data_IF_417286420631
#
_entry.id   IF_417286420631
#
_cell.length_a   1.000
_cell.length_b   1.000
_cell.length_c   1.000
_cell.angle_alpha   90.00
_cell.angle_beta   90.00
_cell.angle_gamma   90.00
#
_symmetry.space_group_name_H-M   'P 1'
#
loop_
_entity.id
_entity.type
_entity.pdbx_description
1 polymer ?
#
# COMPACT_ATOMS: atom_id res chain seq x y z
N UNK A 1 -19.13 -6.08 -13.77
CA UNK A 1 -19.37 -7.69 -13.51
C UNK A 1 -18.13 -8.13 -13.21
N UNK A 2 -17.02 -8.12 -13.60
CA UNK A 2 -15.65 -8.79 -12.99
C UNK A 2 -14.86 -8.39 -11.95
N UNK A 3 -15.26 -6.48 -11.84
CA UNK A 3 -14.38 -6.19 -10.71
C UNK A 3 -15.07 -6.72 -9.29
N UNK A 4 -16.51 -7.00 -9.31
CA UNK A 4 -17.50 -7.51 -8.34
C UNK A 4 -17.52 -9.43 -7.86
N UNK A 5 -16.77 -9.80 -8.35
CA UNK A 5 -16.56 -11.08 -9.14
C UNK A 5 -14.72 -11.14 -8.21
N UNK A 6 -14.22 -10.20 -9.07
CA UNK A 6 -12.39 -10.03 -8.29
C UNK A 6 -13.05 -9.69 -7.14
N UNK A 7 -13.79 -8.77 -6.20
CA UNK A 7 -14.18 -8.06 -5.12
C UNK A 7 -14.26 -9.40 -4.35
N UNK A 8 -14.99 -10.60 -4.54
CA UNK A 8 -15.57 -11.27 -3.65
C UNK A 8 -14.88 -12.47 -3.86
N UNK A 9 -13.68 -12.71 -4.71
CA UNK A 9 -12.76 -13.65 -4.49
C UNK A 9 -11.22 -13.24 -3.33
N UNK A 10 -11.35 -11.75 -3.54
CA UNK A 10 -10.10 -11.29 -2.15
C UNK A 10 -10.78 -11.55 -0.93
N UNK A 11 -12.48 -11.02 -1.04
CA UNK A 11 -12.50 -11.12 0.63
C UNK A 11 -13.18 -12.38 1.11
N UNK A 12 -13.22 -13.50 0.46
CA UNK A 12 -13.11 -14.84 0.70
C UNK A 12 -11.89 -15.33 0.88
N UNK A 13 -10.54 -15.18 0.44
CA UNK A 13 -9.59 -15.12 0.79
C UNK A 13 -8.64 -15.34 2.37
N UNK A 14 -9.00 -16.22 3.14
CA UNK A 14 -8.47 -16.67 4.04
C UNK A 14 -7.29 -15.60 4.76
N UNK A 15 -6.16 -15.30 3.69
CA UNK A 15 -5.00 -15.19 3.74
C UNK A 15 -5.34 -13.40 3.55
N UNK A 16 -6.09 -13.43 3.18
CA UNK A 16 -6.40 -12.20 2.85
C UNK A 16 -6.76 -11.05 3.87
N UNK A 17 -8.21 -11.70 4.80
CA UNK A 17 -8.58 -11.23 5.66
C UNK A 17 -7.41 -11.15 6.81
N UNK A 18 -6.64 -12.53 7.26
CA UNK A 18 -5.37 -12.43 8.16
C UNK A 18 -4.27 -10.98 8.07
N UNK A 19 -3.72 -10.86 6.42
CA UNK A 19 -2.74 -10.30 6.74
C UNK A 19 -3.15 -8.76 6.24
N UNK A 20 -4.04 -8.55 5.67
CA UNK A 20 -4.86 -7.36 5.19
C UNK A 20 -6.01 -6.73 6.17
N UNK A 21 -6.23 -7.68 7.25
CA UNK A 21 -7.61 -6.86 8.11
C UNK A 21 -6.95 -7.06 9.70
N UNK A 22 -6.85 -8.39 9.93
CA UNK A 22 -6.24 -8.80 11.15
C UNK A 22 -4.99 -8.43 11.62
N UNK A 23 -3.77 -8.09 10.68
CA UNK A 23 -2.82 -7.92 11.45
C UNK A 23 -2.82 -6.61 11.13
N UNK A 24 -3.51 -5.27 10.66
CA UNK A 24 -3.48 -3.90 10.68
C UNK A 24 -3.99 -3.87 12.25
N UNK A 25 -5.57 -4.60 12.61
CA UNK A 25 -5.59 -4.22 13.70
C UNK A 25 -4.61 -4.86 14.81
N UNK A 26 -4.04 -6.07 14.74
CA UNK A 26 -3.27 -6.19 15.70
C UNK A 26 -2.14 -5.37 16.03
N UNK A 27 -1.68 -4.96 15.00
CA UNK A 27 -0.35 -3.54 15.20
C UNK A 27 -1.26 -2.51 15.69
N UNK A 28 -2.42 -1.77 15.05
CA UNK A 28 -2.79 -0.77 15.75
C UNK A 28 -2.89 -1.30 17.49
N UNK A 29 -3.33 -2.36 17.73
CA UNK A 29 -3.45 -2.53 19.20
C UNK A 29 -2.30 -2.25 19.88
N UNK A 30 -1.33 -2.97 19.17
CA UNK A 30 0.22 -2.99 19.88
C UNK A 30 0.71 -1.80 19.77
N UNK A 31 0.72 -1.06 18.61
CA UNK A 31 1.08 0.22 19.03
C UNK A 31 0.43 1.25 19.86
N UNK A 32 -0.72 1.03 20.46
CA UNK A 32 -1.48 1.88 21.55
C UNK A 32 -1.35 1.17 22.82
N UNK A 33 -1.07 0.19 22.96
CA UNK A 33 -0.27 -0.21 24.39
C UNK A 33 1.23 -0.12 24.58
N UNK A 34 1.73 0.22 23.45
CA UNK A 34 3.62 0.29 23.89
C UNK A 34 4.17 1.86 23.20
N UNK A 35 3.18 2.69 22.62
CA UNK A 35 3.44 4.01 22.58
C UNK A 35 2.68 5.04 22.66
N UNK A 36 2.80 4.85 24.09
CA UNK A 36 1.63 6.19 24.39
C UNK A 36 1.59 7.84 24.01
N UNK A 37 3.12 7.69 23.76
CA UNK A 37 3.63 9.16 23.53
C UNK A 37 3.21 9.63 21.87
N UNK A 38 2.70 8.77 21.07
CA UNK A 38 3.02 8.81 19.97
C UNK A 38 1.20 9.15 19.40
N UNK A 39 1.00 10.25 18.51
CA UNK A 39 -0.17 10.78 17.93
C UNK A 39 -0.89 9.73 17.38
N UNK A 40 -2.27 9.58 17.62
CA UNK A 40 -3.31 8.42 17.81
C UNK A 40 -3.09 8.46 16.16
N UNK A 41 -3.17 9.17 15.33
CA UNK A 41 -3.52 9.57 14.19
C UNK A 41 -2.25 9.19 13.15
N UNK A 42 -1.02 9.32 13.69
CA UNK A 42 0.70 8.64 13.16
C UNK A 42 -0.03 7.23 13.39
N UNK A 43 -0.35 6.54 14.51
CA UNK A 43 -0.74 4.60 15.01
C UNK A 43 -1.60 4.28 13.60
N UNK A 44 -2.43 5.05 13.74
CA UNK A 44 -3.85 4.44 12.29
C UNK A 44 -3.27 4.27 11.56
N UNK A 45 -2.58 5.50 10.95
CA UNK A 45 -2.00 5.56 9.55
C UNK A 45 -0.90 4.67 9.38
N UNK A 46 -0.24 4.40 10.14
CA UNK A 46 0.78 2.78 10.08
C UNK A 46 0.22 1.87 10.17
N UNK A 47 -0.87 1.53 10.62
CA UNK A 47 -1.78 0.21 10.97
C UNK A 47 -2.40 -0.09 9.67
N UNK A 48 -3.30 1.01 8.91
CA UNK A 48 -3.66 1.04 7.73
C UNK A 48 -2.80 0.67 6.68
N UNK A 49 -1.70 1.42 6.73
CA UNK A 49 -0.82 1.03 5.81
C UNK A 49 0.13 0.02 5.54
N UNK A 50 0.12 -0.88 6.84
CA UNK A 50 0.65 -1.86 7.00
C UNK A 50 -0.70 -3.07 6.08
N UNK A 51 -1.53 -2.77 6.39
CA UNK A 51 -3.10 -3.33 5.60
C UNK A 51 -3.09 -3.18 3.90
N UNK A 52 -2.50 -1.64 3.59
CA UNK A 52 -2.79 -1.46 2.31
C UNK A 52 -1.63 -2.14 1.59
N UNK A 53 -0.28 -2.30 2.19
CA UNK A 53 0.64 -2.67 1.56
C UNK A 53 0.41 -4.29 1.38
N UNK A 54 -0.10 -4.95 2.55
CA UNK A 54 0.11 -6.24 2.57
C UNK A 54 -1.53 -6.68 1.30
N UNK A 55 -2.57 -5.96 1.13
CA UNK A 55 -3.00 -5.89 -0.11
C UNK A 55 -2.57 -5.81 -1.48
N UNK A 56 -1.77 -4.65 -1.83
CA UNK A 56 -1.14 -3.79 -2.83
C UNK A 56 0.17 -4.64 -3.05
N UNK A 57 0.67 -5.10 -2.61
CA UNK A 57 2.11 -6.27 -2.34
C UNK A 57 1.53 -7.62 -3.18
N UNK A 58 1.01 -8.55 -1.70
CA UNK A 58 1.04 -9.79 -1.36
C UNK A 58 -0.40 -10.47 -1.96
N UNK A 59 -0.86 -10.18 -2.04
CA UNK A 59 -2.40 -10.00 -2.13
C UNK A 59 -2.76 -9.66 -4.25
N UNK A 60 -2.48 -8.74 -4.34
CA UNK A 60 -2.67 -8.12 -6.04
C UNK A 60 -1.60 -8.64 -6.50
N UNK A 61 -0.43 -8.65 -6.12
CA UNK A 61 1.07 -9.45 -7.54
C UNK A 61 0.40 -10.94 -7.35
N UNK A 62 0.24 -11.73 -6.48
CA UNK A 62 -0.33 -13.20 -6.83
C UNK A 62 -0.89 -13.23 -7.35
N UNK A 63 -2.46 -12.37 -7.59
CA UNK A 63 -3.35 -12.20 -8.39
C UNK A 63 -2.99 -12.36 -9.82
N UNK A 64 -1.96 -11.22 -10.07
CA UNK A 64 -1.72 -11.00 -11.48
C UNK A 64 -0.78 -12.28 -12.05
N UNK A 65 0.14 -12.74 -10.97
CA UNK A 65 0.51 -13.74 -10.87
C UNK A 65 0.10 -15.02 -11.90
N UNK A 66 -1.44 -15.51 -11.11
CA UNK A 66 -2.04 -16.77 -11.71
C UNK A 66 -3.51 -16.04 -12.52
N UNK A 67 -3.41 -14.77 -12.74
CA UNK A 67 -4.61 -14.79 -13.82
C UNK A 67 -4.11 -13.88 -14.91
N UNK A 68 -2.95 -13.44 -14.96
CA UNK A 68 -2.22 -12.31 -16.32
C UNK A 68 -1.95 -13.43 -17.72
N UNK A 69 -1.67 -14.65 -17.31
CA UNK A 69 -1.81 -15.91 -18.34
C UNK A 69 -2.98 -16.29 -19.13
N UNK A 70 -4.11 -16.41 -18.34
CA UNK A 70 -5.34 -16.32 -18.39
C UNK A 70 -6.52 -15.29 -19.29
N UNK A 71 -5.56 -14.19 -19.03
CA UNK A 71 -6.55 -12.86 -19.67
C UNK A 71 -5.90 -12.65 -20.93
N UNK A 72 -4.10 -12.96 -20.87
CA UNK A 72 -4.15 -12.36 -21.74
C UNK A 72 -3.54 -13.75 -23.21
N UNK A 73 -4.85 -14.77 -23.00
CA UNK A 73 -4.98 -15.92 -24.13
C UNK A 73 -6.48 -15.17 -23.95
N UNK A 74 -7.28 -14.97 -23.19
CA UNK A 74 -8.82 -14.70 -23.56
C UNK A 74 -8.82 -12.67 -24.43
N UNK A 75 -7.97 -12.40 -24.09
CA UNK A 75 -7.70 -11.20 -25.32
C UNK A 75 -7.46 -11.11 -26.58
N UNK A 76 -7.22 -12.59 -26.87
CA UNK A 76 -7.02 -12.93 -28.26
C UNK A 76 -8.54 -13.60 -28.86
N UNK A 77 -9.92 -13.65 -28.01
CA UNK A 77 -11.08 -14.27 -28.55
C UNK A 77 -11.88 -13.51 -28.00
N UNK A 78 -11.76 -12.18 -27.40
CA UNK A 78 -12.82 -11.37 -26.61
C UNK A 78 -12.27 -9.98 -26.77
N UNK A 79 -13.19 -9.57 -26.66
CA UNK A 79 -13.22 -7.50 -26.49
C UNK A 79 -12.84 -7.28 -25.24
N UNK A 80 -12.37 -8.23 -24.15
CA UNK A 80 -11.98 -7.97 -22.96
C UNK A 80 -10.53 -8.02 -23.00
N UNK A 81 -9.79 -6.79 -22.51
CA UNK A 81 -7.92 -6.74 -22.98
C UNK A 81 -7.82 -6.26 -21.36
N UNK A 82 -6.32 -6.45 -21.47
CA UNK A 82 -5.23 -6.34 -20.75
C UNK A 82 -5.51 -5.07 -19.88
N UNK A 83 -5.72 -3.88 -20.55
CA UNK A 83 -6.08 -2.61 -20.07
C UNK A 83 -7.55 -2.45 -19.40
N UNK A 84 -8.16 -3.24 -19.64
CA UNK A 84 -9.87 -2.73 -18.77
C UNK A 84 -9.65 -3.76 -17.83
N UNK A 85 -9.07 -4.97 -18.11
CA UNK A 85 -8.21 -5.88 -16.50
C UNK A 85 -7.48 -5.16 -15.42
N UNK A 86 -6.82 -4.71 -15.77
CA UNK A 86 -5.91 -3.40 -14.99
C UNK A 86 -7.11 -2.11 -14.13
N UNK A 87 -7.57 -1.51 -15.59
CA UNK A 87 -8.54 -0.51 -14.78
C UNK A 87 -9.54 -1.50 -13.77
N UNK A 88 -9.99 -2.72 -14.03
CA UNK A 88 -11.00 -2.99 -12.98
C UNK A 88 -9.90 -3.28 -11.88
N UNK A 89 -9.34 -4.13 -11.77
CA UNK A 89 -8.16 -4.29 -10.60
C UNK A 89 -7.55 -3.06 -10.03
N UNK A 90 -7.41 -1.91 -10.69
CA UNK A 90 -6.72 -0.68 -10.05
C UNK A 90 -8.33 0.07 -8.72
N UNK A 91 -9.52 0.14 -9.29
CA UNK A 91 -10.94 -0.14 -8.70
C UNK A 91 -11.48 -0.73 -7.91
N UNK A 92 -10.93 -2.13 -7.75
CA UNK A 92 -10.79 -3.21 -6.99
C UNK A 92 -9.66 -2.61 -5.55
N UNK A 93 -8.82 -1.98 -6.06
CA UNK A 93 -7.61 -1.97 -4.88
C UNK A 93 -8.37 -0.28 -4.32
N UNK A 94 -8.75 0.48 -4.89
CA UNK A 94 -8.93 1.76 -4.30
C UNK A 94 -10.38 1.11 -3.41
N UNK A 95 -11.36 -0.09 -3.85
CA UNK A 95 -12.12 -0.21 -3.14
C UNK A 95 -11.69 -1.07 -1.61
N UNK A 96 -10.45 -1.82 -2.00
CA UNK A 96 -10.06 -2.59 -0.67
C UNK A 96 -9.50 -1.43 0.08
N UNK A 97 -8.56 -0.63 -0.21
CA UNK A 97 -8.43 0.55 0.68
C UNK A 97 -8.90 1.38 1.54
N UNK A 98 -10.25 1.45 1.39
CA UNK A 98 -11.50 2.22 1.57
C UNK A 98 -11.87 1.29 2.68
N UNK A 99 -11.63 -0.38 2.43
CA UNK A 99 -12.26 -1.22 3.59
C UNK A 99 -11.66 -1.27 4.70
N UNK A 100 -10.26 -1.40 4.03
CA UNK A 100 -9.25 -1.80 5.31
C UNK A 100 -9.28 -0.46 6.06
N UNK A 101 -8.94 0.85 5.37
CA UNK A 101 -9.23 2.05 6.36
C UNK A 101 -10.44 2.04 7.28
N UNK A 102 -11.79 1.97 6.79
CA UNK A 102 -12.69 1.76 7.88
C UNK A 102 -12.61 1.09 8.78
N UNK A 103 -12.04 -0.42 8.75
CA UNK A 103 -12.28 -1.34 9.66
C UNK A 103 -11.09 -1.34 10.39
N UNK A 104 -9.93 -0.37 10.39
CA UNK A 104 -9.14 0.06 11.38
C UNK A 104 -9.48 1.24 11.85
N UNK A 105 -10.22 2.11 11.33
CA UNK A 105 -10.80 3.41 12.17
C UNK A 105 -12.01 3.14 13.11
N UNK A 106 -12.66 2.20 12.39
CA UNK A 106 -13.92 1.20 13.70
C UNK A 106 -13.38 0.75 15.00
N UNK A 107 -12.56 -0.29 14.80
CA UNK A 107 -11.80 -0.61 15.58
C UNK A 107 -10.85 0.81 16.66
N UNK A 108 -10.10 1.21 15.97
CA UNK A 108 -9.95 2.21 16.66
C UNK A 108 -10.59 3.03 17.41
N UNK A 109 -11.56 3.75 16.92
CA UNK A 109 -12.98 4.76 17.74
C UNK A 109 -13.70 3.82 18.82
N UNK A 110 -13.93 2.31 18.65
CA UNK A 110 -14.36 1.60 19.70
C UNK A 110 -13.51 0.94 20.63
N UNK A 111 -12.58 0.82 20.65
CA UNK A 111 -11.31 0.43 21.43
C UNK A 111 -10.64 1.49 21.82
N UNK A 112 -10.01 2.46 21.07
CA UNK A 112 -8.99 3.63 21.63
C UNK A 112 -9.66 4.66 22.38
N UNK A 113 -11.00 4.49 21.61
CA UNK A 113 -11.43 6.13 21.91
C UNK A 113 -11.41 7.24 20.78
N UNK A 114 -10.60 6.94 19.90
CA UNK A 114 -10.24 7.50 18.69
C UNK A 114 -11.14 9.00 18.28
N UNK A 115 -10.69 9.91 18.20
CA UNK A 115 -11.39 11.41 17.37
C UNK A 115 -11.13 11.30 16.64
N UNK A 116 -12.49 11.46 15.70
CA UNK A 116 -12.83 11.32 14.42
C UNK A 116 -12.98 13.00 14.05
N UNK A 117 -12.25 13.43 13.18
CA UNK A 117 -11.64 14.72 12.41
C UNK A 117 -12.30 14.97 10.97
N UNK A 118 -12.24 15.91 10.88
CA UNK A 118 -12.15 16.26 9.28
C UNK A 118 -10.44 15.72 8.27
N UNK A 119 -8.91 15.74 9.02
CA UNK A 119 -8.30 15.21 8.57
C UNK A 119 -7.68 14.21 8.53
N UNK A 120 -8.79 13.07 8.38
CA UNK A 120 -9.14 11.93 8.29
C UNK A 120 -9.04 11.66 6.60
N UNK A 121 -10.05 12.85 6.56
CA UNK A 121 -10.37 12.63 5.02
C UNK A 121 -9.09 12.44 4.15
N UNK A 122 -8.11 13.86 4.36
CA UNK A 122 -6.88 13.69 3.51
C UNK A 122 -5.93 12.75 4.01
N UNK A 123 -5.73 12.23 5.04
CA UNK A 123 -5.48 11.20 5.60
C UNK A 123 -5.26 9.82 4.64
N UNK A 124 -6.93 9.45 4.60
CA UNK A 124 -7.46 8.71 3.68
C UNK A 124 -7.06 8.73 2.19
N UNK A 125 -6.91 9.77 1.90
CA UNK A 125 -6.66 10.53 0.19
C UNK A 125 -5.02 10.18 0.24
N UNK A 126 -4.84 10.36 0.88
CA UNK A 126 -3.00 10.20 0.95
C UNK A 126 -2.77 8.61 0.87
N UNK A 127 -2.83 8.25 2.12
CA UNK A 127 -2.82 6.43 1.37
C UNK A 127 -3.09 5.98 0.78
N UNK A 128 -4.03 6.19 0.30
CA UNK A 128 -5.14 5.74 -1.08
C UNK A 128 -4.04 5.72 -2.60
N UNK A 129 -3.44 7.25 -2.89
CA UNK A 129 -2.40 7.28 -3.63
C UNK A 129 -1.03 6.40 -3.31
N UNK A 130 -0.77 6.09 -1.72
CA UNK A 130 0.25 5.17 -1.38
C UNK A 130 -0.31 3.96 -1.99
N UNK A 131 -1.63 3.49 -1.48
CA UNK A 131 -1.96 2.04 -1.80
C UNK A 131 -1.56 2.19 -3.80
N UNK A 132 -1.92 2.74 -4.33
CA UNK A 132 -1.82 2.59 -5.76
C UNK A 132 -0.43 2.51 -6.26
N UNK A 133 0.89 3.43 -5.65
CA UNK A 133 1.88 3.50 -5.45
C UNK A 133 2.57 1.66 -5.58
N UNK A 134 2.03 1.12 -4.37
CA UNK A 134 2.28 -0.04 -4.31
C UNK A 134 1.87 -1.63 -5.05
N UNK A 135 0.44 -0.62 -5.75
CA UNK A 135 -0.01 -1.69 -6.61
C UNK A 135 0.49 -1.66 -7.78
N UNK A 136 1.37 -0.53 -8.31
CA UNK A 136 2.65 -0.56 -9.29
C UNK A 136 3.32 -1.50 -9.24
N UNK A 137 4.21 -1.46 -8.03
CA UNK A 137 5.53 -2.49 -7.93
C UNK A 137 4.59 -4.20 -7.44
N UNK A 138 4.01 -4.18 -6.93
CA UNK A 138 2.47 -5.34 -7.00
C UNK A 138 2.41 -5.61 -8.17
N UNK A 139 2.32 -5.03 -9.75
CA UNK A 139 1.83 -5.65 -10.47
C UNK A 139 3.40 -5.83 -11.29
N UNK A 140 4.29 -5.38 -11.17
CA UNK A 140 5.83 -5.60 -11.87
C UNK A 140 6.00 -7.02 -11.09
N UNK A 141 6.21 -7.15 -9.94
CA UNK A 141 6.06 -8.37 -9.17
C UNK A 141 4.97 -9.50 -9.60
N UNK A 142 4.19 -9.19 -9.95
CA UNK A 142 3.69 -10.28 -10.48
C UNK A 142 3.53 -10.80 -11.95
N UNK A 143 4.26 -9.92 -12.78
CA UNK A 143 4.17 -10.52 -13.59
C UNK A 143 5.84 -10.74 -13.96
N UNK A 144 6.69 -10.84 -13.19
CA UNK A 144 8.09 -11.23 -13.17
C UNK A 144 7.81 -12.49 -11.87
N UNK A 145 7.02 -12.79 -11.16
CA UNK A 145 7.59 -13.46 -10.58
C UNK A 145 6.16 -14.74 -10.12
N UNK A 146 6.71 -15.84 -10.05
CA UNK A 146 5.60 -16.98 -9.81
C UNK A 146 4.66 -16.69 -8.67
N UNK A 147 3.39 -17.40 -8.45
CA UNK A 147 2.32 -17.39 -7.23
C UNK A 147 3.35 -17.44 -6.29
N UNK A 148 3.86 -18.80 -6.37
CA UNK A 148 5.03 -19.69 -5.40
C UNK A 148 6.43 -18.66 -4.56
N UNK A 149 6.89 -18.23 -5.78
CA UNK A 149 7.68 -17.13 -5.15
C UNK A 149 7.61 -15.96 -4.46
N UNK A 150 6.35 -15.48 -4.98
CA UNK A 150 5.48 -14.39 -4.43
C UNK A 150 5.20 -14.78 -2.36
N UNK A 151 4.65 -15.93 -2.49
CA UNK A 151 3.88 -16.19 -1.21
C UNK A 151 5.41 -16.17 -0.69
N UNK A 152 6.42 -16.89 -0.83
CA UNK A 152 7.93 -16.60 -0.03
C UNK A 152 8.13 -15.01 0.34
N UNK A 153 8.21 -14.01 -1.17
CA UNK A 153 9.01 -13.04 -0.89
C UNK A 153 8.19 -11.88 -0.01
N UNK A 154 6.64 -11.89 -0.57
CA UNK A 154 5.81 -11.48 -0.49
C UNK A 154 5.85 -10.52 1.61
N UNK A 155 5.84 -11.56 2.19
CA UNK A 155 6.36 -10.74 3.44
C UNK A 155 7.66 -9.82 3.79
N UNK A 156 8.67 -10.52 3.68
CA UNK A 156 9.74 -9.70 3.53
C UNK A 156 9.95 -8.29 3.14
N UNK A 157 9.19 -8.11 1.72
CA UNK A 157 8.64 -6.92 0.69
C UNK A 157 7.68 -6.61 1.37
N UNK A 158 6.88 -6.61 2.24
CA UNK A 158 5.83 -5.94 2.97
C UNK A 158 6.46 -5.39 4.17
N UNK A 159 7.14 -6.07 4.96
CA UNK A 159 8.46 -5.29 5.63
C UNK A 159 9.22 -4.28 5.21
N UNK A 160 9.74 -4.59 4.39
CA UNK A 160 10.40 -3.28 3.72
C UNK A 160 10.04 -2.03 3.06
N UNK A 161 8.39 -2.60 2.47
CA UNK A 161 7.81 -1.33 2.08
C UNK A 161 7.25 -0.54 3.35
N UNK A 162 6.94 -1.53 4.63
CA UNK A 162 6.02 -0.77 5.85
C UNK A 162 7.60 0.37 6.53
N UNK A 163 8.72 -0.56 6.33
CA UNK A 163 9.71 0.68 6.96
C UNK A 163 9.71 1.86 6.19
N UNK A 164 9.18 2.31 5.11
CA UNK A 164 9.24 3.67 4.70
C UNK A 164 8.50 4.72 5.45
N UNK A 165 7.57 4.32 6.01
CA UNK A 165 6.39 5.10 6.79
C UNK A 165 6.82 4.89 8.08
N UNK A 166 7.57 4.46 8.88
CA UNK A 166 7.77 4.76 9.89
C UNK A 166 8.36 5.55 10.34
N UNK A 167 8.32 6.30 11.26
CA UNK A 167 9.01 7.99 11.31
C UNK A 167 10.27 7.42 12.42
N UNK A 168 11.29 6.97 11.83
CA UNK A 168 12.28 6.55 12.26
C UNK A 168 13.27 7.75 13.44
N UNK A 169 13.20 9.29 12.55
CA UNK A 169 13.29 10.07 12.69
C UNK A 169 12.66 10.49 14.20
N UNK A 170 11.95 10.57 14.51
CA UNK A 170 10.78 10.57 15.51
C UNK A 170 11.02 9.96 16.85
N UNK A 171 11.70 8.70 16.36
CA UNK A 171 12.08 7.50 17.66
C UNK A 171 13.31 7.76 18.28
N UNK A 172 13.84 9.44 18.29
CA UNK A 172 14.83 9.57 19.70
C UNK A 172 16.42 9.01 19.67
N UNK A 173 16.91 8.50 18.47
CA UNK A 173 17.97 8.46 18.20
C UNK A 173 18.66 8.52 17.05
N UNK A 174 19.16 9.71 17.51
CA UNK A 174 20.15 10.03 16.76
C UNK A 174 21.75 10.13 15.78
N UNK A 175 21.91 8.76 16.56
CA UNK A 175 23.01 8.16 16.08
C UNK A 175 23.16 7.03 15.08
N UNK A 176 24.24 7.10 14.30
CA UNK A 176 24.65 5.73 13.56
C UNK A 176 23.47 5.23 12.29
N UNK A 177 22.94 4.24 12.66
CA UNK A 177 22.17 3.16 11.98
C UNK A 177 21.00 4.12 11.73
N UNK A 178 20.24 4.45 12.38
CA UNK A 178 18.99 5.39 12.46
C UNK A 178 18.95 6.34 11.48
N UNK A 179 20.38 6.83 11.50
CA UNK A 179 20.53 8.22 10.72
C UNK A 179 20.29 7.29 9.43
N UNK A 180 21.33 6.42 9.04
CA UNK A 180 21.76 5.87 7.52
C UNK A 180 19.87 5.81 7.02
N UNK A 181 19.01 4.98 7.91
CA UNK A 181 17.90 4.44 7.30
C UNK A 181 16.95 5.49 6.95
N UNK A 182 17.06 6.71 8.17
CA UNK A 182 16.57 8.20 7.76
C UNK A 182 16.75 9.17 6.05
N UNK A 183 18.49 8.23 6.46
CA UNK A 183 18.54 8.92 4.61
C UNK A 183 18.13 8.07 3.72
N UNK A 184 17.84 6.80 3.59
CA UNK A 184 17.55 5.87 2.60
C UNK A 184 16.09 6.11 2.46
N UNK A 185 15.17 6.49 3.67
CA UNK A 185 13.79 6.67 3.85
C UNK A 185 13.00 7.29 2.61
N UNK A 186 14.10 8.71 2.30
CA UNK A 186 14.42 10.12 1.56
C UNK A 186 13.97 9.49 0.29
N UNK A 187 14.20 8.33 0.15
CA UNK A 187 14.03 8.09 -1.97
C UNK A 187 12.49 7.92 -1.77
N UNK A 188 11.71 7.25 -1.30
CA UNK A 188 10.89 6.63 -0.99
C UNK A 188 9.78 7.44 -1.03
N UNK A 189 8.84 7.66 -1.36
CA UNK A 189 7.04 8.70 -1.24
C UNK A 189 6.71 8.36 -0.04
N UNK A 190 6.98 7.18 1.28
CA UNK A 190 6.39 6.72 2.61
C UNK A 190 6.94 7.75 3.33
N UNK A 191 8.43 8.76 3.19
CA UNK A 191 8.92 9.42 4.15
C UNK A 191 8.12 10.76 4.34
N UNK A 192 7.59 10.98 2.81
CA UNK A 192 7.41 12.56 2.79
C UNK A 192 5.84 12.66 2.87
N UNK A 193 5.18 11.17 3.06
CA UNK A 193 3.98 11.04 3.35
C UNK A 193 3.69 11.56 4.99
N UNK A 194 4.87 10.87 5.73
CA UNK A 194 4.58 10.99 7.21
C UNK A 194 4.99 12.26 7.80
N UNK A 195 6.00 13.48 6.87
CA UNK A 195 6.13 14.78 7.35
C UNK A 195 4.55 15.37 6.94
N UNK A 196 4.10 14.99 5.71
CA UNK A 196 2.91 16.10 5.61
C UNK A 196 1.87 15.39 6.69
N UNK A 197 1.54 14.21 6.89
CA UNK A 197 0.78 13.63 8.11
C UNK A 197 1.01 14.50 9.58
N UNK A 198 2.11 14.30 9.91
CA UNK A 198 2.71 15.62 10.76
C UNK A 198 2.40 16.59 11.20
N UNK A 199 2.88 17.19 10.01
CA UNK A 199 2.02 18.94 10.01
C UNK A 199 0.73 19.04 9.57
N UNK A 200 -0.21 18.37 8.96
CA UNK A 200 -1.37 18.81 8.85
C UNK A 200 -2.08 18.25 10.57
N UNK A 201 -1.50 16.97 11.36
CA UNK A 201 -1.61 16.72 12.61
C UNK A 201 -1.87 17.67 14.14
N UNK A 202 -0.43 18.74 13.65
CA UNK A 202 0.36 19.59 14.35
C UNK A 202 -0.43 21.42 14.25
N UNK A 203 -1.26 21.30 13.24
CA UNK A 203 -2.09 21.89 12.72
C UNK A 203 -1.62 23.17 11.47
N UNK A 204 0.02 22.86 11.27
CA UNK A 204 0.41 23.11 10.10
C UNK A 204 -0.20 22.68 8.83
N UNK A 205 -0.47 23.61 7.89
CA UNK A 205 -0.86 23.45 6.78
C UNK A 205 0.33 22.51 5.64
N UNK A 206 0.04 21.98 4.67
CA UNK A 206 0.97 20.88 4.08
C UNK A 206 1.73 22.00 3.01
N UNK A 207 3.38 21.46 3.68
CA UNK A 207 4.76 22.22 3.20
C UNK A 207 4.29 21.80 1.73
N UNK A 208 4.72 22.74 0.69
CA UNK A 208 4.57 22.81 -0.86
C UNK A 208 5.73 22.08 -1.14
N UNK A 209 6.81 22.29 -0.12
CA UNK A 209 8.38 21.35 -0.59
C UNK A 209 7.69 19.66 0.01
N UNK A 210 6.97 19.71 0.80
CA UNK A 210 7.00 18.06 0.81
C UNK A 210 5.95 17.19 0.18
N UNK A 211 5.18 18.19 -0.60
CA UNK A 211 4.41 17.72 -1.31
C UNK A 211 5.29 17.55 -3.22
N UNK A 212 6.00 18.70 -3.19
CA UNK A 212 6.68 17.87 -4.69
C UNK A 212 7.53 16.82 -4.10
N UNK A 213 8.78 16.68 -3.39
CA UNK A 213 9.22 15.83 -3.41
C UNK A 213 8.75 14.42 -2.85
N UNK A 214 7.29 14.40 -2.41
CA UNK A 214 6.07 12.94 -2.19
C UNK A 214 6.10 12.95 -4.06
N UNK A 215 5.56 13.66 -4.80
CA UNK A 215 5.80 13.55 -6.21
C UNK A 215 6.86 12.58 -6.70
N UNK A 216 7.44 13.77 -6.56
CA UNK A 216 8.84 13.81 -7.49
C UNK A 216 9.42 11.77 -7.36
N UNK A 217 9.30 11.54 -6.01
CA UNK A 217 10.24 10.44 -5.26
C UNK A 217 9.08 9.47 -5.78
N UNK A 218 7.39 9.20 -5.59
CA UNK A 218 6.66 8.60 -6.90
C UNK A 218 7.20 8.05 -8.00
N UNK A 219 7.26 9.52 -8.62
CA UNK A 219 7.00 9.33 -10.15
C UNK A 219 8.74 8.56 -10.44
N UNK A 220 10.05 9.39 -9.51
CA UNK A 220 10.99 8.59 -9.93
C UNK A 220 11.43 6.79 -9.74
N UNK A 221 10.77 6.55 -8.43
CA UNK A 221 10.34 5.03 -8.32
C UNK A 221 9.67 4.55 -9.10
N UNK A 222 8.68 4.88 -10.17
CA UNK A 222 8.42 4.05 -10.94
C UNK A 222 8.78 4.11 -12.53
N UNK A 223 9.48 5.20 -12.31
CA UNK A 223 10.49 4.52 -14.13
C UNK A 223 10.96 3.80 -13.96
N UNK A 224 11.98 3.33 -13.31
CA UNK A 224 12.28 1.71 -13.33
C UNK A 224 11.79 0.54 -13.31
N UNK A 225 10.57 0.50 -13.06
CA UNK A 225 9.46 -0.55 -12.84
C UNK A 225 8.89 -0.63 -14.45
N UNK A 226 9.08 0.52 -15.09
CA UNK A 226 8.05 0.20 -16.29
C UNK A 226 9.37 -0.45 -17.66
N UNK A 227 10.41 -0.36 -17.17
CA UNK A 227 11.87 -0.82 -17.48
C UNK A 227 11.39 -2.67 -17.20
N UNK A 228 11.02 -2.65 -16.12
CA UNK A 228 11.40 -4.00 -15.36
C UNK A 228 9.73 -4.69 -15.91
N UNK A 229 8.55 -4.21 -16.65
CA UNK A 229 8.06 -5.01 -17.25
C UNK A 229 8.70 -6.14 -18.85
N UNK A 230 8.15 -7.25 -18.55
CA UNK A 230 8.88 -7.95 -19.61
C UNK A 230 7.82 -7.80 -20.79
N UNK A 231 8.19 -7.37 -21.86
CA UNK A 231 7.54 -7.26 -23.10
C UNK A 231 6.96 -9.06 -23.71
N UNK A 232 7.69 -10.05 -23.14
CA UNK A 232 7.38 -11.15 -23.71
C UNK A 232 5.80 -11.56 -23.07
N UNK A 233 5.72 -11.42 -22.27
CA UNK A 233 4.16 -11.31 -21.50
C UNK A 233 2.82 -11.22 -22.23
N UNK A 234 3.42 -9.85 -22.68
CA UNK A 234 2.74 -9.03 -23.17
C UNK A 234 2.57 -9.11 -24.99
N UNK A 235 3.42 -9.81 -25.50
CA UNK A 235 3.89 -9.53 -26.95
C UNK A 235 3.53 -11.25 -27.62
N UNK A 236 3.11 -11.64 -26.79
CA UNK A 236 2.27 -13.27 -27.87
C UNK A 236 1.06 -12.41 -28.79
N UNK A 237 1.02 -10.91 -28.87
CA UNK A 237 -0.16 -10.20 -29.70
C UNK A 237 1.08 -10.23 -30.84
N UNK A 238 0.71 -11.46 -31.88
CA UNK A 238 0.48 -11.08 -33.47
C UNK A 238 -0.69 -11.83 -34.40
#
# INVERSE_FOLDING_TARGET
>A
MISMIQLKQVLRNRRFVLFTILLPLAWYMFLYNIQADMLPNIMLGIAVFIGIIGNSLATFSKRISSDIGFYSFESRFSNYGIKNYLLDQTLVQIVLNALIFVVVLGAATVFAKFPINGKLGIQFFLLTIMGIYFSVIGFVLGVRLDAKLIDTVGFPVIILAALTIIPFASFGAESGFISLVAKVQRIFPGYYYTNMMNAILSGNGIQLKDMLLFITTFVLNIIPLYFLVPKVKLSKTK
#
